data_IF_193245509697
#
_entry.id   IF_193245509697
#
_cell.length_a   1.000
_cell.length_b   1.000
_cell.length_c   1.000
_cell.angle_alpha   90.00
_cell.angle_beta   90.00
_cell.angle_gamma   90.00
#
_symmetry.space_group_name_H-M   'P 1'
#
loop_
_entity.id
_entity.type
_entity.pdbx_description
1 polymer ?
#
# COMPACT_ATOMS: atom_id res chain seq x y z
N UNK A 1 36.82 -27.62 -12.55
CA UNK A 1 35.99 -26.64 -13.72
C UNK A 1 36.01 -25.08 -12.62
N UNK A 2 36.47 -24.43 -13.70
CA UNK A 2 37.08 -22.91 -13.35
C UNK A 2 35.28 -22.30 -12.76
N UNK A 3 35.59 -21.30 -11.23
CA UNK A 3 34.32 -21.09 -10.70
C UNK A 3 33.51 -19.89 -11.39
N UNK A 4 32.24 -19.87 -11.76
CA UNK A 4 31.83 -19.13 -12.53
C UNK A 4 31.97 -17.56 -12.07
N UNK A 5 32.75 -16.89 -13.02
CA UNK A 5 32.84 -15.44 -12.47
C UNK A 5 31.33 -14.66 -12.43
N UNK A 6 31.55 -14.06 -10.96
CA UNK A 6 30.40 -13.11 -10.94
C UNK A 6 30.20 -11.86 -11.81
N UNK A 7 29.04 -12.31 -12.59
CA UNK A 7 29.05 -10.98 -14.14
C UNK A 7 28.65 -9.30 -13.25
N UNK A 8 29.82 -8.83 -13.90
CA UNK A 8 29.52 -7.41 -13.59
C UNK A 8 28.49 -6.56 -13.50
N UNK A 9 27.49 -6.09 -13.19
CA UNK A 9 26.69 -5.41 -13.54
C UNK A 9 26.59 -4.16 -14.64
N UNK A 10 26.10 -4.24 -15.77
CA UNK A 10 26.01 -3.01 -16.54
C UNK A 10 25.39 -1.75 -16.37
N UNK A 11 25.52 -1.66 -15.00
CA UNK A 11 25.01 -0.52 -14.80
C UNK A 11 26.00 0.08 -13.95
N UNK A 12 27.07 -0.69 -13.73
CA UNK A 12 28.53 -0.08 -13.52
C UNK A 12 29.59 0.37 -14.22
N UNK A 13 30.88 0.95 -14.44
CA UNK A 13 31.71 2.14 -14.83
C UNK A 13 32.28 0.52 -15.74
N UNK A 14 32.70 -0.61 -15.57
CA UNK A 14 33.21 -2.04 -15.84
C UNK A 14 32.67 -2.55 -16.12
N UNK A 15 31.36 -2.95 -16.25
CA UNK A 15 30.18 -3.33 -16.77
C UNK A 15 29.72 -2.43 -18.12
N UNK A 16 29.52 -1.53 -17.73
CA UNK A 16 29.00 -0.52 -19.11
C UNK A 16 30.22 -0.76 -20.29
N UNK A 17 31.52 -0.21 -19.76
CA UNK A 17 32.46 -0.82 -20.84
C UNK A 17 32.55 -2.28 -21.28
N UNK A 18 32.73 -2.64 -20.24
CA UNK A 18 32.31 -4.41 -21.22
C UNK A 18 31.63 -4.66 -22.28
N UNK A 19 30.25 -4.02 -21.93
CA UNK A 19 29.07 -3.96 -22.80
C UNK A 19 29.25 -3.48 -24.11
N UNK A 20 29.86 -2.44 -24.00
CA UNK A 20 30.17 -1.56 -25.41
C UNK A 20 31.21 -2.42 -25.74
N UNK A 21 31.98 -2.49 -25.57
CA UNK A 21 32.94 -3.48 -26.06
C UNK A 21 32.37 -4.75 -26.82
N UNK A 22 31.28 -5.64 -26.20
CA UNK A 22 31.04 -6.38 -26.37
C UNK A 22 30.31 -6.25 -27.77
N UNK A 23 29.67 -4.93 -27.59
CA UNK A 23 28.64 -4.89 -29.24
C UNK A 23 29.81 -4.33 -30.02
N UNK A 24 30.55 -3.40 -29.67
CA UNK A 24 31.54 -3.41 -30.95
C UNK A 24 32.34 -4.41 -31.48
N UNK A 25 32.48 -5.86 -31.08
CA UNK A 25 32.76 -6.66 -31.32
C UNK A 25 35.00 -7.21 -30.89
N UNK A 26 34.88 -6.12 -30.32
CA UNK A 26 36.47 -5.88 -29.71
C UNK A 26 36.87 -6.78 -28.49
N UNK A 27 38.14 -7.32 -29.09
CA UNK A 27 38.83 -7.96 -27.83
C UNK A 27 39.66 -6.87 -26.83
N UNK A 28 40.23 -7.71 -25.92
CA UNK A 28 40.40 -6.85 -24.63
C UNK A 28 41.84 -5.93 -25.60
N UNK A 29 42.80 -7.04 -26.09
CA UNK A 29 43.78 -6.42 -27.06
C UNK A 29 43.26 -4.81 -27.70
N UNK A 30 42.57 -5.05 -28.12
CA UNK A 30 42.26 -4.33 -29.68
C UNK A 30 41.37 -2.77 -28.65
N UNK A 31 40.94 -2.79 -27.32
CA UNK A 31 40.60 -1.74 -26.38
C UNK A 31 41.92 -1.59 -25.94
N UNK A 32 43.06 -2.15 -25.50
CA UNK A 32 44.22 -2.00 -24.57
C UNK A 32 44.83 -1.08 -25.59
N UNK A 33 44.90 -1.54 -27.05
CA UNK A 33 46.08 -1.05 -28.11
C UNK A 33 47.12 -1.29 -27.75
N UNK A 34 48.32 -0.01 -27.75
CA UNK A 34 49.61 0.11 -27.41
C UNK A 34 49.82 0.62 -25.76
N UNK A 35 49.01 1.43 -25.97
CA UNK A 35 48.84 2.22 -24.39
C UNK A 35 48.51 1.63 -23.36
N UNK A 36 47.59 0.18 -23.01
CA UNK A 36 47.69 -0.74 -21.97
C UNK A 36 47.77 -1.64 -21.93
N UNK A 37 47.77 -2.38 -20.83
CA UNK A 37 47.59 -3.78 -21.05
C UNK A 37 46.43 -4.59 -21.13
N UNK A 38 46.24 -5.64 -21.72
CA UNK A 38 44.99 -6.19 -21.61
C UNK A 38 44.66 -6.73 -19.95
N UNK A 39 45.26 -7.10 -19.19
CA UNK A 39 44.90 -7.37 -17.87
C UNK A 39 44.47 -6.01 -17.43
N UNK A 40 45.14 -4.45 -17.61
CA UNK A 40 44.45 -3.67 -16.84
C UNK A 40 43.11 -3.70 -16.99
N UNK A 41 43.03 -3.70 -18.52
CA UNK A 41 41.43 -3.57 -19.40
C UNK A 41 40.45 -4.75 -18.65
N UNK A 42 40.90 -5.95 -18.37
CA UNK A 42 40.34 -6.30 -17.54
C UNK A 42 39.91 -6.35 -16.09
N UNK A 43 40.74 -5.42 -15.39
CA UNK A 43 40.91 -5.13 -14.18
C UNK A 43 39.72 -4.25 -13.90
N UNK A 44 39.61 -3.37 -14.76
CA UNK A 44 38.54 -2.23 -15.08
C UNK A 44 37.42 -2.79 -15.26
N UNK A 45 36.91 -3.27 -16.53
CA UNK A 45 36.00 -4.17 -16.54
C UNK A 45 35.30 -4.62 -15.30
N UNK A 46 36.12 -5.08 -14.87
CA UNK A 46 35.64 -5.96 -12.96
C UNK A 46 35.14 -5.05 -12.10
N UNK A 47 35.49 -4.25 -12.00
CA UNK A 47 35.70 -2.84 -10.76
C UNK A 47 36.53 -3.30 -10.26
N UNK A 48 37.96 -3.70 -10.68
CA UNK A 48 38.91 -4.00 -9.29
C UNK A 48 39.75 -2.94 -9.68
N UNK A 49 40.21 -2.18 -10.56
CA UNK A 49 40.82 -0.65 -10.58
C UNK A 49 39.85 0.26 -11.13
N UNK A 50 40.36 1.53 -10.41
CA UNK A 50 39.52 2.75 -11.19
C UNK A 50 40.76 3.47 -11.61
N UNK A 51 39.85 3.57 -13.49
CA UNK A 51 41.08 4.39 -14.28
C UNK A 51 41.08 5.65 -13.85
N UNK A 52 42.50 6.52 -14.30
CA UNK A 52 42.14 7.40 -14.48
C UNK A 52 41.60 8.58 -15.09
N UNK A 53 41.32 9.51 -15.15
CA UNK A 53 40.97 10.72 -16.51
C UNK A 53 41.41 10.75 -17.56
N UNK A 54 42.11 10.27 -17.47
CA UNK A 54 43.23 10.60 -19.07
C UNK A 54 43.08 8.98 -19.51
N UNK A 55 42.79 7.60 -18.47
CA UNK A 55 42.53 6.51 -19.43
C UNK A 55 41.04 6.47 -19.54
N UNK A 56 40.13 7.11 -18.82
CA UNK A 56 38.81 7.39 -19.40
C UNK A 56 38.74 7.89 -21.00
N UNK A 57 39.30 8.97 -20.91
CA UNK A 57 39.57 9.28 -22.57
C UNK A 57 39.87 8.51 -23.35
N UNK A 58 40.69 7.90 -23.19
CA UNK A 58 40.99 7.07 -24.11
C UNK A 58 40.42 5.77 -24.57
N UNK A 59 39.45 5.20 -23.06
CA UNK A 59 38.96 4.27 -23.31
C UNK A 59 37.13 4.65 -23.71
N UNK A 60 36.82 5.71 -23.90
CA UNK A 60 36.19 6.71 -24.14
C UNK A 60 35.78 6.27 -25.82
N UNK A 61 36.48 7.03 -26.23
CA UNK A 61 36.68 7.17 -27.68
C UNK A 61 36.86 5.84 -28.98
N UNK A 62 37.65 4.55 -27.98
CA UNK A 62 37.79 3.38 -28.53
C UNK A 62 36.67 2.67 -28.48
N UNK A 63 35.64 3.20 -27.27
CA UNK A 63 34.46 1.99 -27.16
C UNK A 63 33.26 2.81 -27.94
N UNK A 64 33.41 3.87 -28.28
CA UNK A 64 32.57 4.81 -28.91
C UNK A 64 31.20 5.20 -27.48
N UNK A 65 32.11 5.72 -26.54
CA UNK A 65 31.04 6.06 -25.41
C UNK A 65 31.19 7.56 -25.16
N UNK A 66 30.48 7.96 -24.28
CA UNK A 66 30.23 9.89 -23.66
C UNK A 66 31.39 9.59 -22.91
N UNK A 67 32.02 10.17 -22.93
CA UNK A 67 33.28 10.95 -21.71
C UNK A 67 32.73 11.17 -20.38
N UNK A 68 32.03 11.74 -20.70
CA UNK A 68 31.08 12.52 -19.50
C UNK A 68 29.94 11.51 -18.84
N UNK A 69 29.49 10.16 -19.51
CA UNK A 69 28.79 9.05 -18.88
C UNK A 69 29.79 8.08 -18.09
N UNK A 70 30.88 7.82 -18.77
CA UNK A 70 32.09 7.37 -18.23
C UNK A 70 32.78 7.86 -17.08
N UNK A 71 32.75 9.08 -17.13
CA UNK A 71 33.22 10.19 -15.52
C UNK A 71 31.84 9.99 -14.61
N UNK A 72 31.07 10.56 -14.90
CA UNK A 72 29.85 10.05 -13.89
C UNK A 72 29.67 8.44 -13.45
N UNK A 73 30.04 7.96 -13.87
CA UNK A 73 30.07 6.36 -13.29
C UNK A 73 31.36 6.28 -12.42
N UNK A 74 32.70 6.82 -12.85
CA UNK A 74 33.76 6.57 -12.30
C UNK A 74 33.60 7.12 -11.08
N UNK A 75 33.02 8.70 -11.19
CA UNK A 75 32.91 9.53 -9.93
C UNK A 75 31.92 9.07 -9.16
N UNK A 76 30.72 7.97 -9.51
CA UNK A 76 29.63 7.58 -8.23
C UNK A 76 30.60 6.03 -8.38
N UNK A 77 31.63 5.70 -8.50
CA UNK A 77 32.39 4.14 -8.22
C UNK A 77 33.22 4.49 -7.05
N UNK A 78 33.52 5.89 -7.02
CA UNK A 78 34.67 6.78 -6.37
C UNK A 78 34.11 7.30 -5.06
N UNK A 79 32.89 7.42 -5.46
CA UNK A 79 32.25 8.04 -4.06
C UNK A 79 31.67 6.82 -3.28
N UNK A 80 31.33 5.53 -3.93
CA UNK A 80 30.67 4.57 -3.56
C UNK A 80 31.81 3.75 -2.97
N UNK A 81 33.39 3.82 -3.26
CA UNK A 81 34.32 2.85 -2.54
C UNK A 81 34.51 4.07 -1.10
N UNK A 82 34.46 5.09 -1.49
CA UNK A 82 35.48 6.20 0.09
C UNK A 82 34.14 6.23 1.08
N UNK A 83 32.74 5.81 0.81
CA UNK A 83 31.69 5.32 1.38
C UNK A 83 31.10 4.59 2.54
N UNK A 84 31.84 3.35 1.73
CA UNK A 84 31.45 1.94 2.09
C UNK A 84 31.75 1.80 3.63
N UNK A 85 33.38 2.42 4.36
CA UNK A 85 33.19 1.75 5.53
C UNK A 85 32.18 2.92 6.67
N UNK A 86 31.90 3.54 6.35
CA UNK A 86 30.62 5.02 7.05
C UNK A 86 29.29 4.16 6.79
N UNK A 87 29.31 3.25 5.95
CA UNK A 87 27.74 3.15 6.02
C UNK A 87 27.33 1.82 6.70
N UNK A 88 28.40 0.71 6.17
CA UNK A 88 28.49 -0.41 6.95
C UNK A 88 27.46 -0.91 8.15
N UNK A 89 27.51 0.41 9.03
CA UNK A 89 26.57 0.09 10.09
C UNK A 89 24.99 0.27 9.77
N UNK A 90 24.74 1.45 8.97
CA UNK A 90 23.51 1.36 8.54
C UNK A 90 23.32 0.52 7.48
N UNK A 91 23.91 -0.08 6.63
CA UNK A 91 23.46 -1.69 5.65
C UNK A 91 22.83 -2.54 6.81
N UNK A 92 23.60 -3.10 7.99
CA UNK A 92 23.41 -3.83 8.52
C UNK A 92 21.85 -3.36 9.45
N UNK A 93 21.87 -2.48 9.85
CA UNK A 93 20.40 -1.88 10.32
C UNK A 93 19.47 -2.06 9.46
N UNK A 94 19.18 -1.97 8.42
CA UNK A 94 18.44 -2.01 7.08
C UNK A 94 18.31 -3.60 6.59
N UNK A 95 19.24 -4.44 6.85
CA UNK A 95 19.36 -5.65 6.73
C UNK A 95 18.22 -6.78 7.81
N UNK A 96 18.83 -6.07 8.85
CA UNK A 96 18.24 -6.19 10.01
C UNK A 96 16.56 -6.36 9.97
N UNK A 97 16.22 -4.58 9.64
CA UNK A 97 15.26 -3.96 9.48
C UNK A 97 14.28 -5.13 8.46
N UNK A 98 15.04 -5.47 7.20
CA UNK A 98 14.43 -5.68 6.02
C UNK A 98 13.97 -7.31 6.46
N UNK A 99 14.39 -8.02 6.79
CA UNK A 99 14.46 -9.16 7.69
C UNK A 99 13.32 -9.70 8.75
N UNK A 100 13.35 -8.43 9.65
CA UNK A 100 12.03 -8.25 10.06
C UNK A 100 10.57 -7.79 9.65
N UNK A 101 10.54 -7.17 8.86
CA UNK A 101 9.86 -6.79 7.68
C UNK A 101 9.05 -7.94 7.12
N UNK A 102 10.26 -9.22 6.64
CA UNK A 102 9.90 -10.01 6.00
C UNK A 102 9.46 -11.50 6.76
N UNK A 103 9.57 -11.62 8.34
CA UNK A 103 8.75 -11.96 9.76
C UNK A 103 7.87 -11.08 9.57
N UNK A 104 6.92 -10.42 9.31
CA UNK A 104 6.09 -9.70 10.37
C UNK A 104 6.18 -9.12 11.31
N UNK A 105 7.21 -8.53 11.81
CA UNK A 105 8.17 -7.95 13.11
C UNK A 105 8.23 -6.48 12.96
N UNK A 106 6.97 -5.72 12.67
CA UNK A 106 7.21 -4.47 12.11
C UNK A 106 7.69 -3.78 13.29
N UNK A 107 7.44 -3.67 14.23
CA UNK A 107 7.96 -2.47 15.61
C UNK A 107 9.31 -2.83 15.73
N UNK A 108 9.84 -4.60 15.46
CA UNK A 108 11.08 -4.55 15.85
C UNK A 108 12.12 -3.95 14.54
N UNK A 109 11.28 -4.01 13.21
CA UNK A 109 11.98 -3.28 12.06
C UNK A 109 12.38 -1.87 12.11
N UNK A 110 10.94 -0.88 12.87
CA UNK A 110 11.00 0.40 12.89
C UNK A 110 12.03 1.09 14.01
N UNK A 111 12.20 -0.15 15.43
CA UNK A 111 13.71 0.34 16.31
C UNK A 111 14.63 -0.10 15.33
N UNK A 112 15.08 -0.98 14.53
CA UNK A 112 16.36 -0.85 14.17
C UNK A 112 17.01 0.33 13.46
N UNK A 113 15.80 0.73 12.72
CA UNK A 113 15.59 2.38 11.77
C UNK A 113 15.40 3.59 12.76
N UNK A 114 14.70 3.76 14.01
CA UNK A 114 14.48 4.95 14.16
C UNK A 114 15.51 5.81 14.43
N UNK A 115 16.91 5.32 14.77
CA UNK A 115 17.70 5.61 15.36
C UNK A 115 18.64 6.42 14.17
N UNK A 116 18.45 6.24 13.28
CA UNK A 116 19.04 6.84 11.91
C UNK A 116 19.13 8.37 11.97
N UNK A 117 20.12 9.06 11.45
CA UNK A 117 19.24 10.26 11.28
C UNK A 117 19.85 10.61 9.61
N UNK A 118 18.56 10.64 8.92
CA UNK A 118 18.77 10.58 7.35
C UNK A 118 19.48 11.48 6.91
N UNK A 119 19.62 12.29 7.66
CA UNK A 119 20.14 14.10 6.99
C UNK A 119 21.67 13.54 6.89
N UNK A 120 22.47 12.57 7.41
CA UNK A 120 23.83 12.39 7.61
C UNK A 120 24.60 11.31 6.41
N UNK A 121 22.93 10.76 5.64
CA UNK A 121 23.53 9.85 5.00
C UNK A 121 23.32 10.37 3.05
N UNK A 122 23.74 9.69 2.31
CA UNK A 122 23.39 10.13 0.90
C UNK A 122 22.29 9.79 0.55
N UNK A 123 21.84 10.24 -0.55
CA UNK A 123 19.92 10.49 -1.09
C UNK A 123 20.19 8.91 -1.54
N UNK A 124 20.94 8.05 -2.32
CA UNK A 124 20.85 6.66 -2.55
C UNK A 124 21.00 5.49 -1.05
N UNK A 125 21.16 5.72 -0.26
CA UNK A 125 20.64 4.82 0.89
C UNK A 125 19.52 5.74 1.65
N UNK A 126 19.28 7.20 1.74
CA UNK A 126 18.49 7.38 2.33
C UNK A 126 16.96 7.09 2.32
N UNK A 127 16.42 7.38 0.80
CA UNK A 127 15.23 6.73 0.23
C UNK A 127 14.92 5.09 0.55
N UNK A 128 16.03 4.16 0.60
CA UNK A 128 15.93 3.21 0.77
C UNK A 128 15.30 2.39 2.20
N UNK A 129 15.85 3.56 3.65
CA UNK A 129 15.54 3.29 4.91
C UNK A 129 14.54 4.12 4.98
N UNK A 130 14.04 5.36 4.45
CA UNK A 130 12.76 5.78 4.66
C UNK A 130 11.72 5.25 3.39
N UNK A 131 11.86 4.31 2.65
CA UNK A 131 10.95 3.48 2.18
C UNK A 131 10.75 2.27 3.55
N UNK A 132 11.56 1.66 3.94
CA UNK A 132 11.34 0.47 4.92
C UNK A 132 10.65 1.06 6.16
N UNK A 133 10.96 2.31 6.53
CA UNK A 133 10.00 3.06 7.51
C UNK A 133 8.72 3.20 7.05
N UNK A 134 8.53 3.29 5.43
CA UNK A 134 7.19 3.43 4.96
C UNK A 134 6.06 2.30 5.21
N UNK A 135 6.91 1.06 4.76
CA UNK A 135 6.41 -0.12 5.00
C UNK A 135 6.30 -0.61 6.71
N UNK A 136 7.38 0.12 7.32
CA UNK A 136 6.91 -0.86 8.80
C UNK A 136 5.55 -0.35 9.26
N UNK A 137 5.34 1.26 9.35
CA UNK A 137 4.53 1.90 9.78
C UNK A 137 2.84 1.37 8.86
N UNK A 138 3.07 1.08 7.69
CA UNK A 138 2.25 0.73 6.61
C UNK A 138 1.61 -0.45 7.17
N UNK A 139 1.95 -1.43 7.27
CA UNK A 139 1.99 -2.54 8.00
C UNK A 139 1.57 -2.47 9.97
N UNK A 140 1.82 -1.50 10.45
CA UNK A 140 1.16 -1.35 11.76
C UNK A 140 -0.14 -0.37 11.91
N UNK A 141 -0.89 -0.13 10.47
CA UNK A 141 -1.62 0.47 9.98
C UNK A 141 -2.17 2.14 10.44
N UNK A 142 -0.54 2.84 10.91
CA UNK A 142 -0.26 4.06 10.97
C UNK A 142 0.07 4.31 9.47
N UNK A 143 -0.81 5.04 8.61
CA UNK A 143 -0.89 5.01 7.26
C UNK A 143 -0.37 6.81 7.24
N UNK A 144 -0.73 7.25 8.17
CA UNK A 144 0.21 8.91 7.94
C UNK A 144 1.57 8.98 7.85
N UNK A 145 2.13 8.43 9.37
CA UNK A 145 3.73 8.16 9.00
C UNK A 145 4.19 6.96 8.07
N UNK A 146 2.98 5.91 7.70
CA UNK A 146 3.71 5.41 6.23
C UNK A 146 3.75 6.16 5.43
N UNK A 147 2.59 7.33 4.53
CA UNK A 147 2.64 8.18 3.20
C UNK A 147 4.04 9.18 3.72
N UNK A 148 4.06 9.72 5.08
CA UNK A 148 4.87 10.83 5.00
C UNK A 148 6.47 10.02 4.74
N UNK A 149 6.94 8.86 5.24
CA UNK A 149 7.98 8.12 4.95
C UNK A 149 8.43 7.79 3.67
N UNK A 150 7.01 6.94 3.21
CA UNK A 150 7.16 7.18 1.61
C UNK A 150 7.15 8.00 0.81
N UNK A 151 6.64 9.08 0.88
CA UNK A 151 6.60 10.96 0.25
C UNK A 151 8.42 11.37 0.28
N UNK A 152 9.10 10.89 1.47
CA UNK A 152 10.34 11.48 1.45
C UNK A 152 11.06 10.35 0.52
N UNK A 153 10.84 9.29 0.75
CA UNK A 153 11.45 7.97 -0.06
C UNK A 153 11.75 8.88 -1.94
N UNK A 154 10.48 8.43 -2.11
CA UNK A 154 10.06 9.71 -3.09
C UNK A 154 10.94 10.37 -3.54
N UNK A 155 10.97 11.33 -2.67
CA UNK A 155 11.42 12.70 -2.90
C UNK A 155 13.23 12.79 -3.30
N UNK A 156 13.67 11.73 -2.39
CA UNK A 156 15.16 11.60 -2.46
C UNK A 156 15.80 10.23 -3.41
N UNK A 157 14.74 9.48 -3.71
CA UNK A 157 14.82 8.32 -5.12
C UNK A 157 15.47 8.83 -6.17
N UNK A 158 16.16 8.33 -6.65
CA UNK A 158 17.01 8.36 -7.90
C UNK A 158 16.06 8.54 -9.10
N UNK A 159 16.33 9.35 -9.66
CA UNK A 159 15.52 8.88 -11.12
C UNK A 159 15.33 7.36 -12.10
N UNK A 160 16.38 7.61 -12.50
CA UNK A 160 17.20 6.03 -12.60
C UNK A 160 17.87 4.99 -11.16
N UNK A 161 16.60 4.38 -10.97
CA UNK A 161 16.94 3.54 -10.22
C UNK A 161 17.66 2.00 -10.54
N UNK A 162 18.90 1.77 -10.18
CA UNK A 162 19.57 0.82 -10.21
C UNK A 162 18.84 -0.76 -10.48
N UNK A 163 19.11 -2.10 -11.42
CA UNK A 163 17.99 -2.54 -11.38
C UNK A 163 17.69 -3.45 -10.40
N UNK A 164 19.07 -4.04 -9.27
CA UNK A 164 18.82 -4.59 -8.26
C UNK A 164 18.18 -3.93 -7.11
N UNK A 165 17.49 -2.63 -7.44
CA UNK A 165 16.28 -1.67 -6.37
C UNK A 165 15.39 -1.84 -6.79
N UNK A 166 14.72 -2.24 -7.92
CA UNK A 166 13.89 -1.78 -9.15
C UNK A 166 12.83 -2.57 -8.20
N UNK A 167 12.72 -3.71 -7.11
CA UNK A 167 11.83 -4.08 -6.50
C UNK A 167 11.44 -3.23 -5.40
N UNK A 168 12.14 -2.46 -4.17
CA UNK A 168 12.22 -1.69 -3.70
C UNK A 168 11.65 -0.88 -4.34
N UNK A 169 11.61 0.28 -5.33
CA UNK A 169 11.07 0.92 -6.09
C UNK A 169 9.74 0.43 -6.18
N UNK A 170 9.13 -0.30 -6.80
CA UNK A 170 8.26 -0.77 -7.06
C UNK A 170 7.51 -0.73 -5.76
N UNK A 171 7.96 -1.47 -4.54
CA UNK A 171 7.38 -1.47 -3.32
C UNK A 171 7.08 -0.37 -2.64
N UNK A 172 7.93 0.59 -2.55
CA UNK A 172 7.83 1.92 -2.54
C UNK A 172 6.16 2.28 -2.72
N UNK A 173 6.27 2.30 -4.65
CA UNK A 173 5.13 2.96 -4.83
C UNK A 173 3.98 2.06 -4.50
N UNK A 174 3.67 1.01 -4.15
CA UNK A 174 2.89 0.19 -3.84
C UNK A 174 2.44 0.81 -2.50
N UNK A 175 3.22 0.69 -1.32
CA UNK A 175 2.79 1.28 0.10
C UNK A 175 2.40 2.71 0.12
N UNK A 176 2.92 3.46 -0.69
CA UNK A 176 2.30 4.91 -1.00
C UNK A 176 1.14 4.82 -1.26
N UNK A 177 0.37 4.47 -2.50
CA UNK A 177 -0.49 3.67 -3.19
C UNK A 177 -1.61 3.57 -2.22
N UNK A 178 -1.34 2.29 -1.73
CA UNK A 178 -1.90 2.01 -0.37
C UNK A 178 -1.90 3.00 0.55
N UNK A 179 -1.52 3.35 1.58
CA UNK A 179 -1.73 4.39 2.56
C UNK A 179 -2.24 5.65 1.95
N UNK A 180 -2.31 5.91 0.32
CA UNK A 180 -3.05 7.26 0.16
C UNK A 180 -4.65 6.90 0.17
N UNK A 181 -4.58 5.47 -0.74
CA UNK A 181 -5.99 5.14 -0.36
C UNK A 181 -6.76 5.14 0.69
N UNK A 182 -6.18 4.41 1.89
CA UNK A 182 -6.78 4.53 3.31
C UNK A 182 -6.64 5.96 4.20
N UNK A 183 -6.12 6.97 3.56
CA UNK A 183 -6.15 8.28 3.43
C UNK A 183 -7.22 9.15 3.04
N UNK A 184 -7.79 8.23 2.03
CA UNK A 184 -8.91 8.81 1.50
C UNK A 184 -8.53 9.93 -0.13
N UNK A 185 -7.46 9.79 -0.49
CA UNK A 185 -6.65 10.57 -1.46
C UNK A 185 -6.29 9.54 -2.52
N UNK A 186 -7.71 9.62 -3.33
CA UNK A 186 -8.00 8.60 -4.27
C UNK A 186 -7.42 8.39 -5.42
N UNK A 187 -6.99 9.88 -6.12
CA UNK A 187 -5.99 10.49 -7.41
C UNK A 187 -4.83 10.23 -7.25
N UNK A 188 -4.29 10.33 -5.69
CA UNK A 188 -3.09 10.31 -5.66
C UNK A 188 -2.32 8.96 -5.65
N UNK A 189 -3.61 7.83 -4.98
CA UNK A 189 -3.28 6.38 -4.87
C UNK A 189 -3.42 5.64 -6.20
N UNK A 190 -4.19 6.45 -7.34
CA UNK A 190 -4.26 6.07 -8.30
C UNK A 190 -2.62 6.33 -8.86
N UNK A 191 -2.73 7.31 -8.96
CA UNK A 191 -0.76 7.64 -9.70
C UNK A 191 0.12 6.85 -9.24
N UNK A 192 -0.08 6.27 -8.15
CA UNK A 192 1.10 5.35 -7.62
C UNK A 192 0.76 3.93 -8.07
N UNK A 193 -0.31 3.75 -8.13
CA UNK A 193 -0.54 2.51 -8.61
C UNK A 193 -0.18 1.91 -10.06
N UNK A 194 -0.63 2.51 -10.60
CA UNK A 194 -0.23 3.08 -12.10
C UNK A 194 1.52 3.33 -12.11
N UNK A 195 2.41 3.72 -11.51
CA UNK A 195 3.33 4.14 -11.61
C UNK A 195 4.21 2.58 -10.55
N UNK A 196 3.49 2.05 -9.85
CA UNK A 196 3.82 0.31 -9.58
C UNK A 196 3.45 -0.25 -10.55
N UNK A 197 2.93 -0.43 -11.07
CA UNK A 197 2.36 -1.54 -12.38
C UNK A 197 3.21 -0.90 -13.75
N UNK A 198 3.81 -0.11 -14.01
CA UNK A 198 4.98 0.17 -15.03
C UNK A 198 6.38 -0.23 -14.65
N UNK A 199 6.38 -0.24 -13.52
CA UNK A 199 7.75 -0.51 -13.09
C UNK A 199 7.60 -2.21 -13.26
N UNK A 200 6.03 -3.18 -13.14
CA UNK A 200 6.50 -4.14 -13.10
C UNK A 200 6.64 -4.88 -14.35
N UNK A 201 7.25 -6.84 -14.70
CA UNK A 201 7.91 -7.29 -15.53
C UNK A 201 7.91 -8.76 -15.19
N UNK A 202 7.66 -9.33 -16.37
CA UNK A 202 7.50 -11.10 -16.72
C UNK A 202 8.26 -11.89 -15.44
N UNK A 203 8.78 -10.98 -14.24
CA UNK A 203 9.80 -11.57 -12.99
C UNK A 203 9.36 -11.36 -12.45
N UNK A 204 8.49 -10.07 -11.69
CA UNK A 204 7.46 -9.86 -10.81
C UNK A 204 6.76 -10.61 -10.53
N UNK A 205 6.79 -10.97 -9.20
CA UNK A 205 6.17 -12.07 -8.04
C UNK A 205 3.87 -11.95 -8.83
N UNK A 206 3.37 -12.71 -9.09
CA UNK A 206 2.23 -12.53 -9.54
C UNK A 206 1.65 -12.35 -7.56
N UNK A 207 1.96 -12.20 -6.92
CA UNK A 207 1.36 -11.58 -5.52
C UNK A 207 1.01 -10.00 -5.84
N UNK A 208 2.36 -9.42 -5.83
CA UNK A 208 2.53 -7.74 -6.60
C UNK A 208 1.90 -7.13 -7.27
N UNK A 209 1.63 -8.61 -8.08
CA UNK A 209 1.12 -7.79 -9.49
C UNK A 209 -0.79 -7.78 -9.15
N UNK A 210 -0.97 -8.69 -8.07
CA UNK A 210 -2.76 -8.87 -7.74
C UNK A 210 -3.14 -7.89 -6.68
N UNK A 211 -1.85 -7.40 -5.79
CA UNK A 211 -1.79 -6.87 -4.71
C UNK A 211 -2.12 -4.92 -5.72
N UNK A 212 -1.37 -4.87 -6.77
CA UNK A 212 -1.42 -3.61 -7.39
C UNK A 212 -2.87 -3.62 -8.32
N UNK A 213 -3.52 -3.99 -9.01
CA UNK A 213 -4.53 -4.32 -9.39
C UNK A 213 -5.92 -4.63 -8.64
N UNK A 214 -5.83 -4.97 -7.56
CA UNK A 214 -6.45 -5.18 -6.31
C UNK A 214 -6.43 -3.54 -5.90
N UNK A 215 -5.32 -3.17 -5.67
CA UNK A 215 -5.38 -1.48 -5.45
C UNK A 215 -5.79 -0.41 -6.10
N UNK A 216 -5.76 -1.05 -7.48
CA UNK A 216 -6.97 -0.09 -8.66
C UNK A 216 -8.49 -0.31 -8.39
N UNK A 217 -8.20 -1.62 -8.71
CA UNK A 217 -9.73 -2.14 -8.24
C UNK A 217 -11.17 -1.40 -7.60
N UNK A 218 -10.21 -0.73 -5.79
CA UNK A 218 -10.78 -0.47 -4.64
C UNK A 218 -11.06 1.15 -5.14
N UNK A 219 -9.83 1.55 -5.56
CA UNK A 219 -9.61 3.37 -6.22
C UNK A 219 -10.76 3.26 -7.11
N UNK A 220 -11.03 3.16 -7.95
CA UNK A 220 -11.89 2.99 -9.42
C UNK A 220 -13.32 2.70 -8.67
N UNK A 221 -13.39 1.86 -7.79
CA UNK A 221 -14.60 1.54 -7.12
C UNK A 221 -15.09 2.85 -6.35
N UNK A 222 -14.20 3.33 -5.27
CA UNK A 222 -14.28 4.83 -4.77
C UNK A 222 -14.85 5.99 -5.26
N UNK A 223 -13.48 6.10 -6.74
CA UNK A 223 -14.18 7.04 -6.95
C UNK A 223 -15.56 6.78 -8.01
N UNK A 224 -16.43 6.16 -8.70
CA UNK A 224 -17.63 5.80 -9.12
C UNK A 224 -18.91 5.93 -7.81
N UNK A 225 -18.29 5.62 -6.85
CA UNK A 225 -19.27 6.08 -5.79
C UNK A 225 -19.21 7.40 -5.42
N UNK A 226 -18.70 7.82 -5.61
CA UNK A 226 -18.06 9.83 -5.65
C UNK A 226 -19.07 10.27 -5.96
N UNK A 227 -18.25 9.64 -7.74
CA UNK A 227 -19.78 10.17 -8.88
C UNK A 227 -20.78 10.19 -8.73
N UNK A 228 -21.63 8.76 -8.28
CA UNK A 228 -23.13 8.94 -8.22
C UNK A 228 -23.78 9.27 -6.79
N UNK A 229 -22.58 9.27 -6.17
CA UNK A 229 -23.31 10.31 -5.16
C UNK A 229 -23.27 12.11 -5.14
N UNK A 230 -22.53 12.27 -5.74
CA UNK A 230 -22.44 13.84 -6.29
C UNK A 230 -23.74 14.04 -7.42
N UNK A 231 -23.91 12.80 -7.71
CA UNK A 231 -24.70 13.01 -9.07
C UNK A 231 -26.41 12.70 -8.30
N UNK A 232 -26.33 12.51 -6.92
CA UNK A 232 -27.47 12.27 -6.09
C UNK A 232 -28.09 10.76 -7.33
N UNK A 233 -27.43 9.64 -7.42
CA UNK A 233 -27.53 8.16 -8.42
C UNK A 233 -27.71 7.42 -6.83
N UNK A 234 -28.59 6.10 -7.01
CA UNK A 234 -28.74 4.97 -5.93
C UNK A 234 -27.62 4.23 -6.47
N UNK A 235 -27.79 3.72 -7.63
CA UNK A 235 -26.81 3.46 -8.21
C UNK A 235 -25.30 3.97 -9.01
N UNK A 236 -24.15 2.86 -9.11
CA UNK A 236 -23.08 3.40 -9.73
C UNK A 236 -22.92 2.77 -10.63
N UNK A 237 -22.94 3.50 -12.14
CA UNK A 237 -22.63 3.42 -13.18
C UNK A 237 -21.37 4.44 -13.68
N UNK A 238 -20.76 3.46 -15.01
CA UNK A 238 -19.89 4.18 -15.64
C UNK A 238 -18.54 3.39 -15.90
N UNK A 239 -17.24 3.73 -16.39
CA UNK A 239 -16.27 3.46 -16.89
C UNK A 239 -15.45 2.68 -15.36
N UNK A 240 -15.79 3.71 -14.59
CA UNK A 240 -14.95 3.35 -13.31
C UNK A 240 -15.41 1.80 -12.35
N UNK A 241 -16.83 1.76 -12.38
CA UNK A 241 -16.95 0.86 -11.88
C UNK A 241 -17.01 -0.70 -12.95
N UNK A 242 -16.99 -0.48 -14.04
CA UNK A 242 -16.27 -1.59 -14.77
C UNK A 242 -15.00 -1.87 -14.82
N UNK A 243 -14.35 -0.69 -14.95
CA UNK A 243 -12.96 -1.49 -14.71
C UNK A 243 -12.47 -2.10 -13.16
N UNK A 244 -13.47 -1.34 -12.01
CA UNK A 244 -13.11 -1.78 -10.65
C UNK A 244 -13.32 -3.78 -10.80
N UNK A 245 -14.64 -3.63 -11.58
CA UNK A 245 -14.89 -5.37 -11.52
C UNK A 245 -14.28 -5.98 -12.37
N UNK A 246 -13.53 -5.49 -13.60
CA UNK A 246 -12.71 -6.43 -14.38
C UNK A 246 -10.89 -6.59 -13.52
N UNK A 247 -10.64 -5.49 -12.79
CA UNK A 247 -9.47 -6.04 -12.28
C UNK A 247 -9.70 -6.24 -10.42
N UNK A 248 -10.95 -6.98 -10.34
CA UNK A 248 -11.23 -7.46 -9.13
C UNK A 248 -11.22 -8.79 -9.47
N UNK A 249 -11.83 -9.40 -10.20
CA UNK A 249 -12.30 -10.42 -11.31
C UNK A 249 -10.71 -10.89 -11.68
N UNK A 250 -10.39 -10.55 -12.50
CA UNK A 250 -8.23 -11.15 -12.84
C UNK A 250 -7.90 -11.22 -11.88
N UNK A 251 -7.98 -10.31 -10.29
CA UNK A 251 -7.09 -10.58 -9.25
C UNK A 251 -7.46 -12.11 -8.52
N UNK A 252 -9.09 -12.00 -8.61
CA UNK A 252 -9.72 -13.09 -8.20
C UNK A 252 -9.10 -14.67 -8.64
N UNK A 253 -9.03 -14.53 -9.72
CA UNK A 253 -8.38 -15.68 -10.59
C UNK A 253 -6.95 -15.96 -10.32
N UNK A 254 -6.45 -14.70 -10.25
CA UNK A 254 -4.56 -14.97 -9.90
C UNK A 254 -4.38 -15.15 -8.70
N UNK A 255 -5.51 -15.08 -7.72
CA UNK A 255 -5.29 -15.53 -6.06
C UNK A 255 -5.77 -17.00 -6.27
N UNK A 256 -6.39 -17.43 -6.80
CA UNK A 256 -7.33 -18.94 -7.01
C UNK A 256 -6.15 -19.82 -7.86
N UNK A 257 -5.30 -19.43 -8.80
CA UNK A 257 -3.86 -19.87 -9.56
C UNK A 257 -3.26 -20.12 -8.57
N UNK A 258 -3.11 -19.21 -7.64
CA UNK A 258 -1.44 -19.53 -6.71
C UNK A 258 -2.34 -20.32 -5.10
N UNK A 259 -3.45 -20.46 -5.29
CA UNK A 259 -4.19 -21.46 -4.54
C UNK A 259 -4.05 -20.62 -2.96
N UNK A 260 -4.20 -19.08 -3.07
CA UNK A 260 -4.59 -18.58 -1.98
C UNK A 260 -5.96 -17.58 -1.75
N UNK A 261 -6.59 -19.34 -1.41
CA UNK A 261 -8.08 -19.14 -1.57
C UNK A 261 -9.03 -18.46 -0.78
N UNK A 262 -8.39 -18.02 0.61
CA UNK A 262 -8.93 -16.79 1.64
C UNK A 262 -8.79 -15.71 1.04
N UNK A 263 -7.68 -14.98 0.35
CA UNK A 263 -8.04 -13.99 -0.57
C UNK A 263 -9.25 -13.82 -1.98
N UNK A 264 -9.08 -15.02 -2.54
CA UNK A 264 -9.76 -15.42 -3.63
C UNK A 264 -11.30 -14.56 -2.91
N UNK A 265 -11.71 -15.47 -2.19
CA UNK A 265 -12.85 -15.42 -1.35
C UNK A 265 -13.45 -14.08 -0.69
N UNK A 266 -12.04 -13.24 -0.53
CA UNK A 266 -11.97 -11.74 0.20
C UNK A 266 -12.68 -11.15 -1.53
N UNK A 267 -12.17 -11.40 -2.44
CA UNK A 267 -12.44 -10.64 -3.57
C UNK A 267 -13.88 -10.74 -4.02
N UNK A 268 -14.14 -11.71 -3.75
CA UNK A 268 -15.93 -12.69 -4.81
C UNK A 268 -16.50 -11.39 -3.49
N UNK A 269 -16.18 -11.25 -1.71
CA UNK A 269 -16.91 -10.38 -1.58
C UNK A 269 -16.34 -9.00 -2.10
N UNK A 270 -15.58 -8.03 -2.44
CA UNK A 270 -15.33 -7.03 -3.37
C UNK A 270 -16.56 -7.30 -4.63
N UNK A 271 -16.32 -8.11 -5.33
CA UNK A 271 -17.69 -8.56 -6.26
C UNK A 271 -18.80 -8.09 -5.83
N UNK A 272 -19.16 -9.06 -5.14
CA UNK A 272 -20.77 -8.60 -4.57
C UNK A 272 -20.96 -7.60 -4.20
N UNK A 273 -20.12 -6.37 -3.62
CA UNK A 273 -20.42 -5.08 -2.82
C UNK A 273 -20.16 -4.10 -4.48
N UNK A 274 -19.81 -4.36 -5.46
CA UNK A 274 -19.61 -3.99 -7.10
C UNK A 274 -20.96 -4.18 -7.26
N UNK A 275 -21.43 -5.42 -7.29
CA UNK A 275 -22.79 -6.10 -8.33
C UNK A 275 -24.14 -5.00 -7.43
N UNK A 276 -24.04 -5.22 -6.03
CA UNK A 276 -25.19 -4.83 -5.03
C UNK A 276 -24.96 -3.06 -5.26
N UNK A 277 -23.94 -2.62 -5.65
CA UNK A 277 -23.71 -0.85 -6.06
C UNK A 277 -24.56 -0.57 -7.38
N UNK A 278 -24.35 -1.59 -8.32
CA UNK A 278 -24.70 -1.56 -9.78
C UNK A 278 -26.28 -1.96 -9.74
N UNK A 279 -26.80 -2.41 -9.01
CA UNK A 279 -27.93 -2.76 -8.50
C UNK A 279 -28.60 -4.47 -8.93
N UNK A 280 -27.40 -5.08 -9.33
CA UNK A 280 -27.59 -6.80 -9.47
C UNK A 280 -27.57 -7.41 -7.92
N UNK A 281 -29.06 -7.14 -7.35
CA UNK A 281 -29.02 -7.74 -6.05
C UNK A 281 -28.97 -9.17 -6.10
N UNK A 282 -29.79 -10.32 -6.94
CA UNK A 282 -29.45 -11.33 -6.68
C UNK A 282 -28.08 -11.84 -7.21
N UNK A 283 -27.20 -11.65 -8.29
CA UNK A 283 -25.90 -11.88 -8.32
C UNK A 283 -24.89 -11.72 -6.99
N UNK A 284 -25.34 -10.36 -6.19
CA UNK A 284 -24.43 -10.10 -5.44
C UNK A 284 -24.87 -11.22 -4.03
N UNK A 285 -26.16 -11.16 -3.97
CA UNK A 285 -27.05 -12.33 -3.31
C UNK A 285 -25.94 -13.73 -3.04
N UNK A 286 -25.72 -14.02 -4.63
CA UNK A 286 -25.61 -15.65 -4.91
C UNK A 286 -23.79 -15.75 -4.24
N UNK A 287 -23.18 -14.59 -5.21
CA UNK A 287 -21.70 -14.84 -4.54
C UNK A 287 -21.16 -14.60 -3.11
N UNK A 288 -22.18 -13.83 -2.25
CA UNK A 288 -21.35 -13.58 -0.95
C UNK A 288 -21.51 -14.69 0.30
N UNK A 289 -23.23 -15.29 -0.76
CA UNK A 289 -23.57 -16.36 0.24
C UNK A 289 -22.95 -17.82 -0.01
N UNK A 290 -22.12 -17.80 -0.98
CA UNK A 290 -21.34 -18.96 -0.98
C UNK A 290 -19.91 -18.69 -0.55
N UNK A 291 -19.78 -17.32 -0.49
CA UNK A 291 -18.75 -17.12 0.45
C UNK A 291 -18.97 -17.56 2.02
N UNK A 292 -19.98 -17.29 2.37
CA UNK A 292 -20.43 -17.08 4.03
C UNK A 292 -20.50 -18.17 4.51
N UNK A 293 -20.88 -19.14 4.08
CA UNK A 293 -21.58 -20.49 4.12
C UNK A 293 -20.13 -21.46 3.81
N UNK A 294 -19.28 -21.03 2.99
CA UNK A 294 -17.73 -21.91 3.13
C UNK A 294 -16.90 -21.60 3.75
N UNK A 295 -17.20 -20.22 4.28
CA UNK A 295 -15.63 -19.87 5.21
C UNK A 295 -16.25 -19.70 6.81
N UNK A 296 -17.61 -19.93 7.02
CA UNK A 296 -18.30 -19.64 8.20
C UNK A 296 -18.23 -21.16 8.87
N UNK A 297 -18.22 -22.16 8.11
CA UNK A 297 -17.68 -23.58 8.31
C UNK A 297 -16.28 -23.85 8.61
N UNK A 298 -15.32 -23.49 7.97
CA UNK A 298 -14.33 -23.44 8.19
C UNK A 298 -13.68 -22.59 9.53
N UNK A 299 -14.50 -21.21 9.56
CA UNK A 299 -13.73 -20.55 10.70
C UNK A 299 -13.96 -21.54 12.20
N UNK A 300 -15.35 -22.18 12.18
CA UNK A 300 -15.74 -22.79 13.12
C UNK A 300 -15.01 -23.92 13.87
N UNK A 301 -14.05 -24.76 12.68
CA UNK A 301 -12.97 -25.77 12.87
C UNK A 301 -11.67 -25.24 13.32
N UNK A 302 -11.15 -23.66 13.13
CA UNK A 302 -10.33 -23.59 13.57
C UNK A 302 -9.91 -23.75 15.19
N UNK A 303 -8.41 -24.46 15.11
CA UNK A 303 -7.67 -24.49 16.61
C UNK A 303 -7.34 -23.55 16.91
N UNK A 304 -6.91 -22.75 17.88
CA UNK A 304 -6.07 -21.71 18.25
C UNK A 304 -5.01 -21.75 19.44
N UNK A 305 -5.05 -22.48 19.42
CA UNK A 305 -3.02 -23.02 20.12
C UNK A 305 -2.17 -22.65 19.46
N UNK A 306 -2.09 -22.20 18.94
CA UNK A 306 -0.96 -21.28 17.94
C UNK A 306 -1.01 -19.78 17.66
N UNK A 307 -0.13 -19.18 17.63
CA UNK A 307 -0.06 -17.87 17.41
C UNK A 307 -0.01 -17.65 15.26
N UNK A 308 -0.05 -18.72 15.14
CA UNK A 308 -0.36 -19.29 13.19
C UNK A 308 -1.89 -19.35 13.12
N UNK A 309 -2.27 -20.38 14.38
CA UNK A 309 -3.84 -20.61 14.41
C UNK A 309 -4.79 -19.51 14.59
N UNK A 310 -4.63 -18.60 15.73
CA UNK A 310 -5.24 -17.07 15.83
C UNK A 310 -5.20 -16.23 14.71
N UNK A 311 -4.34 -15.88 14.08
CA UNK A 311 -4.00 -14.96 13.11
C UNK A 311 -4.78 -15.82 11.87
N UNK A 312 -4.39 -17.26 11.32
CA UNK A 312 -5.88 -17.54 10.59
C UNK A 312 -6.95 -17.72 11.09
N UNK A 313 -7.71 -17.20 12.33
CA UNK A 313 -8.71 -17.01 12.55
C UNK A 313 -9.16 -15.52 12.48
N UNK A 314 -8.40 -14.96 12.49
CA UNK A 314 -8.36 -13.12 12.72
C UNK A 314 -8.77 -13.10 10.93
N UNK A 315 -8.17 -13.91 9.97
CA UNK A 315 -8.18 -13.88 8.51
C UNK A 315 -9.82 -14.04 7.80
N UNK A 316 -9.90 -15.24 8.26
CA UNK A 316 -11.02 -16.07 7.78
C UNK A 316 -12.38 -15.28 8.73
N UNK A 317 -12.17 -14.70 10.02
CA UNK A 317 -13.55 -14.13 10.75
C UNK A 317 -13.44 -12.68 9.73
N UNK A 318 -12.04 -12.22 9.33
CA UNK A 318 -12.59 -11.16 8.60
C UNK A 318 -13.10 -11.59 7.33
N UNK A 319 -13.09 -12.30 6.36
CA UNK A 319 -13.91 -12.62 4.80
C UNK A 319 -15.50 -12.90 5.74
N UNK A 320 -15.81 -13.96 6.90
CA UNK A 320 -17.32 -13.79 6.94
C UNK A 320 -18.01 -12.66 7.35
N UNK A 321 -16.64 -11.62 8.04
CA UNK A 321 -17.83 -10.44 8.88
C UNK A 321 -18.07 -9.61 7.59
N UNK A 322 -16.46 -9.60 6.43
CA UNK A 322 -17.15 -8.71 5.43
C UNK A 322 -18.22 -9.44 4.46
N UNK A 323 -18.47 -10.62 4.34
CA UNK A 323 -20.00 -11.37 3.65
C UNK A 323 -20.97 -11.24 4.37
N UNK A 324 -21.10 -11.36 5.62
CA UNK A 324 -22.15 -10.80 5.92
C UNK A 324 -22.72 -9.68 5.97
N UNK A 325 -21.68 -8.43 6.19
CA UNK A 325 -22.24 -7.40 6.50
C UNK A 325 -22.76 -6.82 5.05
N UNK A 326 -21.87 -7.59 3.82
CA UNK A 326 -22.21 -7.09 2.72
C UNK A 326 -23.27 -7.61 2.03
N UNK A 327 -23.92 -8.47 2.72
CA UNK A 327 -25.60 -10.00 2.68
C UNK A 327 -26.69 -8.53 3.45
N UNK A 328 -25.97 -7.98 4.57
CA UNK A 328 -26.91 -6.78 5.65
C UNK A 328 -27.30 -5.85 4.19
N UNK A 329 -26.02 -5.58 3.68
CA UNK A 329 -26.69 -4.62 2.68
C UNK A 329 -27.53 -4.69 1.96
N UNK A 330 -27.52 -6.16 0.84
CA UNK A 330 -28.01 -6.19 -0.30
C UNK A 330 -29.41 -6.45 0.33
N UNK A 331 -29.30 -6.92 1.58
CA UNK A 331 -31.18 -7.19 1.92
C UNK A 331 -31.62 -6.14 2.64
N UNK A 332 -30.95 -4.64 3.18
CA UNK A 332 -31.24 -3.63 3.38
C UNK A 332 -31.84 -3.29 2.10
N UNK A 333 -30.98 -2.97 0.74
CA UNK A 333 -31.67 -2.44 -0.79
C UNK A 333 -32.86 -2.81 -1.31
N UNK A 334 -32.75 -4.63 -0.71
CA UNK A 334 -33.97 -5.00 -1.56
C UNK A 334 -35.05 -5.06 -0.06
N UNK A 335 -35.18 -4.39 0.68
CA UNK A 335 -36.50 -3.75 1.79
C UNK A 335 -36.22 -4.68 2.82
N UNK A 336 -35.73 -6.09 2.84
CA UNK A 336 -35.69 -6.89 3.75
C UNK A 336 -35.12 -6.76 5.24
N UNK A 337 -35.64 -6.30 6.12
CA UNK A 337 -34.58 -5.36 7.23
C UNK A 337 -34.28 -6.20 8.36
N UNK A 338 -35.50 -7.10 8.45
CA UNK A 338 -35.29 -8.28 9.40
C UNK A 338 -34.30 -9.32 8.93
N UNK A 339 -34.04 -9.75 7.67
CA UNK A 339 -32.94 -10.53 7.31
C UNK A 339 -32.05 -9.53 7.31
N UNK A 340 -31.68 -8.37 6.81
CA UNK A 340 -30.77 -7.63 6.93
C UNK A 340 -30.20 -7.18 8.36
N UNK A 341 -30.99 -7.30 9.44
CA UNK A 341 -30.30 -7.08 11.13
C UNK A 341 -30.23 -8.71 11.03
N UNK A 342 -30.65 -9.80 10.66
CA UNK A 342 -30.08 -10.90 10.88
C UNK A 342 -28.39 -11.32 10.68
N UNK A 343 -27.77 -10.44 9.07
CA UNK A 343 -26.51 -11.08 8.75
C UNK A 343 -26.12 -9.84 9.17
N UNK A 344 -26.80 -8.78 10.02
CA UNK A 344 -25.62 -7.70 10.41
C UNK A 344 -24.87 -8.47 12.03
N UNK A 345 -25.93 -8.93 12.72
CA UNK A 345 -25.52 -9.52 13.94
C UNK A 345 -25.00 -10.43 13.42
N UNK A 346 -24.55 -11.59 12.31
CA UNK A 346 -23.74 -12.22 12.17
C UNK A 346 -22.07 -11.66 12.01
N UNK A 347 -22.33 -10.35 10.83
CA UNK A 347 -20.98 -9.73 10.86
C UNK A 347 -20.62 -9.42 11.84
N UNK A 348 -21.18 -8.71 12.73
CA UNK A 348 -21.05 -8.77 14.33
C UNK A 348 -20.06 -9.74 15.42
N UNK A 349 -20.77 -10.56 15.13
CA UNK A 349 -20.24 -11.44 16.11
C UNK A 349 -18.52 -12.22 15.32
N UNK A 350 -18.69 -12.45 14.08
CA UNK A 350 -16.72 -12.58 13.50
C UNK A 350 -16.19 -11.64 13.94
N UNK A 351 -17.00 -10.20 13.44
CA UNK A 351 -16.04 -9.43 13.43
C UNK A 351 -15.44 -9.13 14.97
N UNK A 352 -15.97 -9.75 16.39
CA UNK A 352 -15.54 -9.65 17.37
C UNK A 352 -13.70 -10.17 17.13
N UNK A 353 -13.58 -11.56 16.71
CA UNK A 353 -12.16 -11.95 15.98
C UNK A 353 -11.45 -11.53 14.93
N UNK A 354 -12.03 -10.46 14.52
CA UNK A 354 -11.80 -9.38 13.26
C UNK A 354 -10.75 -8.36 13.22
N UNK A 355 -10.33 -7.62 12.22
CA UNK A 355 -9.84 -5.93 12.60
C UNK A 355 -11.20 -5.16 12.95
N UNK A 356 -10.60 -4.16 13.47
CA UNK A 356 -11.31 -3.43 13.88
C UNK A 356 -12.26 -2.16 12.60
N UNK A 357 -11.74 -2.66 11.47
CA UNK A 357 -12.58 -2.24 9.88
C UNK A 357 -13.57 -3.04 9.91
N UNK A 358 -14.12 -4.00 10.10
CA UNK A 358 -14.34 -4.73 10.45
C UNK A 358 -15.86 -4.83 11.35
N UNK A 359 -15.44 -4.36 12.39
CA UNK A 359 -16.54 -4.10 13.84
C UNK A 359 -17.18 -2.67 13.41
N UNK A 360 -16.06 -1.57 12.42
CA UNK A 360 -16.99 -0.15 11.92
C UNK A 360 -18.05 -0.24 11.04
N UNK A 361 -17.31 -0.89 9.95
CA UNK A 361 -18.65 -1.57 8.95
C UNK A 361 -19.84 -2.35 9.29
N UNK A 362 -19.24 -2.99 9.84
CA UNK A 362 -20.45 -3.79 10.46
C UNK A 362 -21.57 -2.99 11.73
N UNK A 363 -21.25 -1.96 12.28
CA UNK A 363 -21.96 -0.97 13.22
C UNK A 363 -22.30 -0.08 12.18
N UNK A 364 -21.49 0.88 11.18
CA UNK A 364 -22.50 1.57 9.93
C UNK A 364 -23.49 0.71 9.20
N UNK A 365 -23.12 -0.61 9.08
CA UNK A 365 -24.51 -0.82 8.29
C UNK A 365 -25.52 -1.38 9.32
N UNK A 366 -25.37 -1.69 10.26
CA UNK A 366 -26.52 -1.32 11.31
C UNK A 366 -27.22 -0.58 11.59
N UNK A 367 -26.70 0.62 11.91
CA UNK A 367 -27.32 2.20 11.83
C UNK A 367 -28.05 2.61 10.60
N UNK A 368 -27.71 2.03 8.89
CA UNK A 368 -28.32 1.95 8.22
C UNK A 368 -29.53 1.19 8.36
N UNK A 369 -29.65 0.06 8.77
CA UNK A 369 -30.87 -0.46 8.97
C UNK A 369 -31.47 -0.23 9.61
N UNK A 370 -31.24 0.33 10.97
CA UNK A 370 -31.98 0.89 11.84
C UNK A 370 -32.53 2.00 11.83
N UNK A 371 -31.61 2.73 10.70
CA UNK A 371 -32.48 4.11 10.20
C UNK A 371 -33.84 4.05 8.85
N UNK A 372 -33.00 2.90 8.03
CA UNK A 372 -34.12 2.59 7.53
C UNK A 372 -35.67 2.28 7.96
N UNK A 373 -35.49 0.88 8.66
CA UNK A 373 -36.53 0.57 9.63
C UNK A 373 -37.23 1.61 10.22
N UNK A 374 -36.91 2.93 11.04
CA UNK A 374 -37.71 3.62 11.38
C UNK A 374 -38.17 5.07 10.76
N UNK A 375 -37.64 4.91 9.27
CA UNK A 375 -38.64 5.56 8.42
C UNK A 375 -40.11 4.70 8.32
N UNK A 376 -39.88 3.80 8.10
CA UNK A 376 -41.34 2.78 7.79
C UNK A 376 -42.14 2.37 8.56
N UNK A 377 -41.58 2.55 10.37
CA UNK A 377 -42.07 2.60 11.14
C UNK A 377 -41.50 3.69 12.50
N UNK A 378 -42.29 4.39 12.47
CA UNK A 378 -41.93 5.84 13.32
C UNK A 378 -42.39 6.01 14.66
N UNK A 379 -42.61 4.52 15.17
CA UNK A 379 -42.44 4.25 16.47
C UNK A 379 -41.03 3.77 16.96
N UNK A 380 -40.80 3.35 15.63
CA UNK A 380 -39.49 2.97 15.97
C UNK A 380 -38.35 4.41 16.50
N UNK A 381 -37.43 4.44 17.82
CA UNK A 381 -36.69 5.73 17.48
C UNK A 381 -35.15 5.67 17.42
N UNK A 382 -35.09 6.85 16.17
CA UNK A 382 -33.63 6.05 15.70
C UNK A 382 -32.75 6.50 16.72
N UNK A 383 -32.74 6.58 18.14
CA UNK A 383 -31.62 6.64 18.78
C UNK A 383 -31.09 5.29 18.98
N UNK A 384 -31.16 4.23 18.29
CA UNK A 384 -30.60 2.70 18.27
C UNK A 384 -29.57 3.15 16.77
N UNK A 385 -30.05 3.98 15.62
CA UNK A 385 -29.40 3.94 14.69
C UNK A 385 -28.12 5.03 14.96
N UNK A 386 -28.56 5.97 15.37
CA UNK A 386 -27.62 6.98 16.31
C UNK A 386 -26.51 6.37 17.09
N UNK A 387 -26.70 5.46 17.80
CA UNK A 387 -25.45 4.83 18.63
C UNK A 387 -24.72 3.65 18.06
N UNK A 388 -25.17 3.08 16.93
CA UNK A 388 -24.82 1.92 15.93
C UNK A 388 -23.49 3.02 15.16
N UNK A 389 -23.83 4.22 14.60
CA UNK A 389 -23.39 4.96 14.07
C UNK A 389 -21.72 5.67 15.28
N UNK A 390 -22.17 6.05 16.53
CA UNK A 390 -21.42 6.39 17.36
C UNK A 390 -20.21 5.25 17.36
N UNK A 391 -20.82 3.76 17.60
CA UNK A 391 -19.92 2.87 17.63
C UNK A 391 -18.85 2.64 16.69
N UNK A 392 -19.58 2.63 15.54
CA UNK A 392 -18.42 2.98 14.36
C UNK A 392 -17.36 3.74 14.41
N UNK A 393 -17.55 4.67 15.21
CA UNK A 393 -16.85 5.71 14.75
C UNK A 393 -15.82 5.84 16.32
N UNK A 394 -15.85 5.28 17.09
CA UNK A 394 -15.33 4.97 18.27
C UNK A 394 -14.50 3.40 17.86
N UNK A 395 -14.47 2.83 17.46
CA UNK A 395 -13.82 1.67 16.60
C UNK A 395 -12.56 2.53 16.14
N UNK A 396 -12.80 3.52 15.20
CA UNK A 396 -11.84 3.96 14.09
C UNK A 396 -11.23 5.20 14.68
N UNK A 397 -11.62 5.06 16.27
CA UNK A 397 -11.02 6.78 16.85
C UNK A 397 -9.19 6.56 17.09
N UNK A 398 -9.18 5.62 17.25
CA UNK A 398 -7.35 4.65 17.39
C UNK A 398 -6.78 4.48 16.26
N UNK A 399 -7.41 5.02 15.05
CA UNK A 399 -6.83 4.35 13.72
C UNK A 399 -6.63 5.30 12.88
N UNK A 400 -5.74 5.70 12.33
CA UNK A 400 -5.24 6.29 10.98
C UNK A 400 -6.10 6.10 9.50
N UNK A 401 -7.13 5.37 9.55
CA UNK A 401 -8.23 4.70 8.43
C UNK A 401 -8.98 6.37 7.96
N UNK A 402 -8.37 7.43 7.68
CA UNK A 402 -9.07 8.28 7.46
C UNK A 402 -10.17 8.56 6.61
N UNK A 403 -10.37 7.87 5.59
CA UNK A 403 -11.32 6.97 5.22
C UNK A 403 -12.88 6.75 5.63
N UNK A 404 -12.54 5.58 5.98
CA UNK A 404 -13.42 5.01 6.60
C UNK A 404 -13.91 5.87 7.93
N UNK A 405 -13.31 6.43 8.84
CA UNK A 405 -13.69 7.69 9.82
C UNK A 405 -14.76 8.76 9.20
N UNK A 406 -14.60 8.95 7.80
CA UNK A 406 -14.88 10.42 7.26
C UNK A 406 -16.10 9.70 6.85
N UNK A 407 -16.22 8.71 6.02
CA UNK A 407 -17.45 7.67 6.24
C UNK A 407 -18.43 7.65 7.12
N UNK A 408 -17.77 7.34 8.32
CA UNK A 408 -18.75 7.07 9.70
C UNK A 408 -19.27 7.93 9.85
N UNK A 409 -18.63 9.19 9.78
CA UNK A 409 -19.36 10.68 10.81
C UNK A 409 -19.82 11.14 9.46
N UNK A 410 -19.96 10.82 8.15
CA UNK A 410 -20.84 11.30 7.20
C UNK A 410 -22.32 10.82 7.61
N UNK A 411 -22.21 9.31 7.61
CA UNK A 411 -23.34 9.13 7.73
C UNK A 411 -24.07 9.52 8.96
N UNK A 412 -22.86 9.54 10.35
CA UNK A 412 -23.83 9.94 11.51
C UNK A 412 -24.58 11.46 11.55
N UNK A 413 -23.33 12.43 10.72
CA UNK A 413 -23.90 13.71 10.35
C UNK A 413 -25.25 13.98 9.69
N UNK A 414 -25.49 13.11 8.45
CA UNK A 414 -26.99 13.06 7.70
C UNK A 414 -27.92 12.82 8.49
N UNK A 415 -27.51 11.44 9.39
CA UNK A 415 -28.36 11.10 10.40
C UNK A 415 -29.21 12.15 11.53
N UNK A 416 -28.08 13.14 11.58
CA UNK A 416 -28.76 13.35 12.76
C UNK A 416 -29.34 15.04 12.15
N UNK A 417 -28.91 15.54 11.35
CA UNK A 417 -29.71 16.64 10.06
C UNK A 417 -31.06 16.33 10.03
N UNK A 418 -31.04 14.26 9.10
CA UNK A 418 -32.71 14.04 9.02
C UNK A 418 -33.25 14.18 10.65
N UNK A 419 -33.30 13.95 11.67
CA UNK A 419 -33.64 14.02 12.83
C UNK A 419 -33.71 15.11 13.48
N UNK A 420 -33.69 16.38 12.97
CA UNK A 420 -33.48 17.87 13.38
C UNK A 420 -31.98 18.27 14.53
N UNK A 421 -31.28 17.23 14.81
CA UNK A 421 -30.53 17.87 14.93
C UNK A 421 -29.81 18.63 14.68
N UNK A 422 -29.79 19.72 14.03
CA UNK A 422 -29.01 20.43 12.84
C UNK A 422 -27.76 21.26 13.60
N UNK A 423 -27.46 21.38 14.84
CA UNK A 423 -26.17 21.85 15.31
C UNK A 423 -24.91 20.92 15.58
N UNK A 424 -25.88 19.67 15.84
CA UNK A 424 -24.82 18.79 16.21
C UNK A 424 -24.56 18.14 15.05
N UNK A 425 -25.28 17.71 13.60
CA UNK A 425 -25.08 17.17 12.67
C UNK A 425 -24.18 17.93 11.91
N UNK A 426 -23.85 19.27 11.83
CA UNK A 426 -23.34 20.51 10.99
C UNK A 426 -22.26 20.09 11.64
N UNK A 427 -21.67 19.64 13.27
CA UNK A 427 -19.96 20.06 13.67
C UNK A 427 -19.59 18.69 13.41
N UNK A 428 -20.52 17.49 13.10
CA UNK A 428 -19.82 15.86 13.04
C UNK A 428 -19.24 16.10 11.19
N UNK A 429 -20.21 16.57 10.54
CA UNK A 429 -20.02 16.84 8.81
C UNK A 429 -18.57 17.89 8.52
N UNK A 430 -18.39 18.67 9.53
CA UNK A 430 -17.48 19.56 9.90
C UNK A 430 -15.93 18.59 10.36
N UNK A 431 -16.48 17.99 11.63
CA UNK A 431 -15.33 17.21 11.53
C UNK A 431 -14.63 16.36 10.37
N UNK A 432 -15.82 15.79 9.59
CA UNK A 432 -15.18 14.86 8.47
C UNK A 432 -14.64 15.29 7.44
N UNK A 433 -14.60 17.04 7.08
CA UNK A 433 -14.17 17.91 6.26
C UNK A 433 -12.77 18.07 6.59
N UNK A 434 -12.49 18.24 8.04
CA UNK A 434 -11.17 19.02 8.97
C UNK A 434 -10.41 17.61 8.49
N UNK A 435 -10.82 16.44 8.53
CA UNK A 435 -9.98 15.45 8.45
C UNK A 435 -9.26 15.24 7.21
N UNK A 436 -9.97 15.49 6.42
CA UNK A 436 -9.20 15.53 4.95
C UNK A 436 -8.54 16.25 4.19
N UNK A 437 -8.64 17.42 5.26
CA UNK A 437 -7.45 19.09 4.63
C UNK A 437 -5.88 18.69 5.78
N UNK A 438 -5.61 17.59 7.17
CA UNK A 438 -4.54 17.55 7.45
C UNK A 438 -4.03 16.12 7.24
N UNK A 439 -4.20 15.95 5.47
CA UNK A 439 -3.22 14.76 5.21
C UNK A 439 -2.49 15.42 4.34
N UNK A 440 -1.20 15.13 4.76
CA UNK A 440 -0.24 15.54 3.84
C UNK A 440 -0.48 15.28 2.14
N UNK A 441 0.00 16.41 1.27
CA UNK A 441 0.68 15.94 -0.53
C UNK A 441 1.48 16.26 -0.17
N UNK A 442 2.21 15.79 -1.76
CA UNK A 442 3.41 15.98 -1.95
C UNK A 442 3.46 16.84 -2.41
N UNK A 443 2.82 17.99 -2.67
CA UNK A 443 3.30 19.62 -3.01
C UNK A 443 3.21 19.79 -1.56
N UNK A 444 3.19 19.67 -0.48
CA UNK A 444 3.64 20.42 1.24
C UNK A 444 5.04 19.51 1.44
N UNK A 445 5.85 18.44 1.07
CA UNK A 445 6.73 17.67 1.31
C UNK A 445 7.95 18.75 0.45
N UNK A 446 8.17 19.51 0.40
CA UNK A 446 9.48 20.53 -0.32
C UNK A 446 10.29 20.52 0.93
N UNK A 447 11.74 20.40 0.61
CA UNK A 447 12.67 20.20 1.28
C UNK A 447 12.63 21.25 2.45
N UNK A 448 12.35 22.25 2.25
CA UNK A 448 12.19 23.41 3.08
C UNK A 448 12.03 23.65 4.68
N UNK A 449 10.82 22.57 4.47
CA UNK A 449 10.25 22.48 5.90
C UNK A 449 10.53 21.68 6.96
N UNK A 450 11.96 21.53 7.52
CA UNK A 450 12.15 21.33 8.70
C UNK A 450 11.22 21.75 10.29
N UNK A 451 10.00 22.06 10.02
CA UNK A 451 9.04 22.34 10.82
C UNK A 451 8.39 21.12 10.89
N UNK A 452 7.91 20.39 10.57
CA UNK A 452 7.13 19.41 10.52
C UNK A 452 8.06 18.46 11.52
N UNK A 453 9.39 17.87 11.24
CA UNK A 453 9.61 16.90 12.21
C UNK A 453 9.86 17.32 13.35
N UNK A 454 9.66 18.31 14.25
CA UNK A 454 9.70 18.89 15.89
C UNK A 454 7.69 18.83 16.01
N UNK A 455 7.05 18.76 15.42
CA UNK A 455 5.46 18.69 15.72
C UNK A 455 5.19 17.28 16.26
N UNK A 456 5.70 15.90 16.21
CA UNK A 456 5.21 15.12 16.32
C UNK A 456 5.43 14.25 17.45
N UNK A 457 7.21 14.82 17.81
CA UNK A 457 7.58 14.77 19.27
C UNK A 457 6.75 15.12 20.86
N UNK A 458 5.79 15.60 20.81
CA UNK A 458 5.28 16.28 21.95
C UNK A 458 3.78 15.58 22.37
N UNK A 459 4.01 14.18 22.41
CA UNK A 459 2.72 13.97 23.16
C UNK A 459 3.22 12.64 23.91
N UNK A 460 4.08 12.56 24.69
CA UNK A 460 4.21 11.27 25.91
C UNK A 460 3.42 12.25 27.07
N UNK A 461 2.37 12.28 27.28
CA UNK A 461 1.82 12.20 28.86
C UNK A 461 1.86 10.50 29.06
N UNK A 462 2.49 10.86 30.48
CA UNK A 462 2.74 9.58 31.12
C UNK A 462 1.65 9.42 32.17
N UNK A 463 1.56 7.98 32.64
CA UNK A 463 0.36 7.05 32.89
C UNK A 463 -0.42 8.28 34.26
N UNK A 464 -1.68 8.62 34.18
CA UNK A 464 -2.75 8.66 35.12
C UNK A 464 -3.04 7.77 35.81
N UNK A 465 -2.86 7.70 37.06
CA UNK A 465 -3.27 6.57 38.04
C UNK A 465 -5.03 6.30 37.82
#
# INVERSE_FOLDING_TARGET
>A
MPRPSKRVSPDTLGGRMRAARQDLHLSLAEVAGERYSTSLISQIERNRVDPSQESLGYLAERLKLPIEDLMALAQQHRESEAEVPRYKIYEEQRNQAQQALANNRSREALNYLEGIDLTQLPSHVRWRIAALRGQGYFNLREFRQAQHNCLYAIAEKPVIVPSGQAVEAMMLALHLAAASRELGQLDDAEKYYEAALEMMDASTSLRYIAEAHRGMALVSFEQARRIADEAGSTFVQGPEVEAAREHTESVRILYQSIGDLLKAASLTCEIGLIEQAVGDLDQARLSLREVLETWQLKLDEIVEHTPAGKRRKQEQANVVSAAACYLGGVELDAGKYDVALTYVQQAQEAGKESYTLRRAEAAMMLGRILEAQSREHPECDGAAAEEAFRQAISELEKTDRIAAKMKALDLLGRHLLKRGKTDEGEKVLDRARRLSQFVPTESALTPESDDYARGCHTNKEGPIV
#
